data_IF_861930120952
#
_entry.id   IF_861930120952
#
_cell.length_a   1.000
_cell.length_b   1.000
_cell.length_c   1.000
_cell.angle_alpha   90.00
_cell.angle_beta   90.00
_cell.angle_gamma   90.00
#
_symmetry.space_group_name_H-M   'P 1'
#
loop_
_entity.id
_entity.type
_entity.pdbx_description
1 polymer ?
#
# COMPACT_ATOMS: atom_id res chain seq x y z
N UNK A 1 -16.42 25.78 -8.53
CA UNK A 1 -16.32 25.49 -9.58
C UNK A 1 -15.32 23.96 -9.43
N UNK A 2 -16.14 22.47 -9.16
CA UNK A 2 -14.89 21.63 -8.38
C UNK A 2 -14.64 20.88 -9.48
N UNK A 3 -13.32 21.61 -9.32
CA UNK A 3 -12.21 20.62 -10.07
C UNK A 3 -11.80 19.39 -9.45
N UNK A 4 -12.43 18.32 -10.53
CA UNK A 4 -11.94 16.80 -10.14
C UNK A 4 -10.55 16.72 -10.94
N UNK A 5 -9.69 16.54 -9.65
CA UNK A 5 -8.57 15.70 -10.26
C UNK A 5 -8.55 14.60 -10.68
N UNK A 6 -8.91 14.12 -11.64
CA UNK A 6 -8.54 13.26 -12.50
C UNK A 6 -7.23 12.95 -12.39
N UNK A 7 -6.95 11.70 -11.53
CA UNK A 7 -6.24 10.76 -11.15
C UNK A 7 -5.90 10.07 -12.76
N UNK A 8 -5.60 10.66 -13.68
CA UNK A 8 -5.67 10.08 -15.29
C UNK A 8 -4.97 9.03 -14.92
N UNK A 9 -5.49 7.85 -15.84
CA UNK A 9 -4.20 6.58 -16.27
C UNK A 9 -2.85 6.67 -15.66
N UNK A 10 -2.89 5.70 -14.20
CA UNK A 10 -2.33 4.94 -14.04
C UNK A 10 -1.61 3.61 -14.45
N UNK A 11 -0.19 3.57 -15.77
CA UNK A 11 -0.16 2.14 -16.10
C UNK A 11 0.64 1.43 -15.33
N UNK A 12 0.94 1.65 -14.06
CA UNK A 12 2.15 0.86 -13.92
C UNK A 12 2.37 1.12 -12.14
N UNK A 13 1.83 0.13 -11.32
CA UNK A 13 2.09 -0.37 -9.65
C UNK A 13 3.20 -1.70 -9.90
N UNK A 14 4.29 -1.48 -9.22
CA UNK A 14 4.81 -2.68 -8.74
C UNK A 14 4.78 -3.03 -7.80
N UNK A 15 4.54 -3.87 -6.99
CA UNK A 15 4.67 -3.72 -5.35
C UNK A 15 5.08 -5.26 -5.11
N UNK A 16 5.92 -5.14 -3.79
CA UNK A 16 6.85 -5.82 -3.04
C UNK A 16 5.76 -6.48 -1.92
N UNK A 17 5.58 -7.84 -1.53
CA UNK A 17 5.03 -8.01 -1.24
C UNK A 17 5.59 -9.34 -0.03
N UNK A 18 5.84 -9.14 1.46
CA UNK A 18 6.55 -10.38 2.38
C UNK A 18 4.67 -10.75 2.93
N UNK A 19 4.85 -12.07 2.81
CA UNK A 19 3.67 -13.12 3.44
C UNK A 19 4.04 -14.44 2.90
N UNK A 20 3.82 -14.91 4.27
CA UNK A 20 3.73 -16.72 4.40
C UNK A 20 2.23 -17.47 3.77
N UNK A 21 2.61 -18.01 2.67
CA UNK A 21 1.50 -19.07 2.44
C UNK A 21 1.80 -19.83 2.56
N UNK A 22 0.55 -20.65 2.57
CA UNK A 22 1.35 -22.27 3.48
C UNK A 22 1.08 -22.87 2.11
N UNK A 23 2.02 -22.56 0.98
CA UNK A 23 2.11 -23.35 -0.32
C UNK A 23 4.18 -23.85 -0.13
N UNK A 24 4.40 -24.94 -0.67
CA UNK A 24 5.47 -24.99 -0.49
C UNK A 24 6.90 -23.95 -0.26
N UNK A 25 6.38 -23.13 -1.40
CA UNK A 25 7.69 -22.27 -1.63
C UNK A 25 7.22 -21.02 -0.34
N UNK A 26 6.55 -21.14 0.24
CA UNK A 26 6.13 -20.40 1.41
C UNK A 26 6.85 -20.76 3.13
N UNK A 27 7.40 -21.99 2.61
CA UNK A 27 7.59 -22.76 4.01
C UNK A 27 9.03 -21.42 4.51
N UNK A 28 9.49 -21.30 5.91
CA UNK A 28 10.43 -20.78 6.07
C UNK A 28 12.22 -21.07 5.58
N UNK A 29 12.18 -22.37 5.32
CA UNK A 29 13.21 -23.22 4.84
C UNK A 29 13.64 -23.07 2.98
N UNK A 30 12.61 -22.62 2.37
CA UNK A 30 12.77 -22.52 1.40
C UNK A 30 12.52 -20.62 0.96
N UNK A 31 12.24 -20.07 2.23
CA UNK A 31 11.79 -18.38 1.95
C UNK A 31 13.29 -17.74 2.24
N UNK A 32 14.13 -18.23 3.35
CA UNK A 32 15.13 -18.17 4.18
C UNK A 32 16.15 -17.76 2.80
N UNK A 33 16.75 -16.62 3.32
CA UNK A 33 18.12 -16.35 2.27
C UNK A 33 17.63 -16.03 0.97
N UNK A 34 16.18 -15.97 0.66
CA UNK A 34 15.75 -15.60 -0.59
C UNK A 34 14.64 -15.03 -1.42
N UNK A 35 14.98 -14.22 -2.25
CA UNK A 35 14.36 -13.16 -2.37
C UNK A 35 13.74 -13.90 -4.43
N UNK A 36 12.45 -14.15 -4.05
CA UNK A 36 11.86 -13.95 -5.55
C UNK A 36 10.50 -13.65 -6.17
N UNK A 37 10.25 -13.52 -7.42
CA UNK A 37 8.94 -13.02 -8.00
C UNK A 37 7.98 -14.36 -7.98
N UNK A 38 7.05 -14.31 -7.59
CA UNK A 38 5.90 -15.04 -7.68
C UNK A 38 4.73 -14.44 -8.16
N UNK A 39 3.67 -15.79 -8.77
CA UNK A 39 2.22 -14.83 -9.49
C UNK A 39 2.49 -14.21 -10.43
N UNK A 40 3.75 -14.22 -11.39
CA UNK A 40 3.77 -13.34 -12.42
C UNK A 40 3.15 -13.57 -13.58
N UNK A 41 2.40 -14.56 -13.93
CA UNK A 41 1.30 -14.98 -14.81
C UNK A 41 -0.14 -14.50 -14.61
N UNK A 42 -0.03 -13.91 -13.14
CA UNK A 42 -1.74 -13.74 -12.66
C UNK A 42 -1.57 -14.10 -11.15
N UNK A 43 -1.71 -13.04 -10.04
CA UNK A 43 -1.91 -13.38 -8.92
C UNK A 43 -3.44 -13.09 -8.68
N UNK A 44 -4.20 -13.50 -7.60
CA UNK A 44 -5.35 -13.47 -7.26
C UNK A 44 -5.72 -12.19 -6.42
N UNK A 45 -5.13 -11.35 -6.04
CA UNK A 45 -5.17 -9.69 -5.80
C UNK A 45 -5.28 -9.01 -6.94
N UNK A 46 -4.72 -9.21 -8.65
CA UNK A 46 -4.64 -8.71 -9.23
C UNK A 46 -6.15 -8.07 -9.97
N UNK A 47 -6.80 -8.62 -9.55
CA UNK A 47 -8.12 -8.21 -10.60
C UNK A 47 -9.10 -7.34 -9.18
N UNK A 48 -8.59 -7.99 -7.91
CA UNK A 48 -9.26 -6.28 -6.80
C UNK A 48 -8.67 -5.25 -7.10
N UNK A 49 -7.13 -5.46 -7.08
CA UNK A 49 -6.57 -3.86 -6.94
C UNK A 49 -6.66 -3.42 -8.69
N UNK A 50 -7.12 -3.85 -9.60
CA UNK A 50 -7.58 -3.55 -10.94
C UNK A 50 -8.98 -2.62 -10.85
N UNK A 51 -9.97 -3.35 -10.12
CA UNK A 51 -11.07 -2.77 -9.67
C UNK A 51 -11.02 -1.76 -8.84
N UNK A 52 -10.44 -1.67 -7.89
CA UNK A 52 -9.94 -0.14 -7.37
C UNK A 52 -9.35 0.79 -7.42
N UNK A 53 -8.49 0.38 -8.58
CA UNK A 53 -8.12 1.48 -9.25
C UNK A 53 -9.07 2.09 -10.01
N UNK A 54 -9.70 1.33 -11.15
CA UNK A 54 -10.87 1.49 -12.10
C UNK A 54 -11.74 2.48 -11.55
N UNK A 55 -12.24 2.01 -10.08
CA UNK A 55 -13.53 2.43 -9.51
C UNK A 55 -12.98 3.94 -9.10
N UNK A 56 -11.72 4.32 -8.80
CA UNK A 56 -11.13 5.57 -8.34
C UNK A 56 -10.90 6.38 -9.48
N UNK A 57 -10.74 5.55 -10.69
CA UNK A 57 -10.40 6.25 -11.71
C UNK A 57 -11.38 7.19 -12.58
N UNK A 58 -12.92 6.11 -12.33
CA UNK A 58 -13.65 5.87 -13.11
C UNK A 58 -13.60 5.57 -14.67
N UNK A 59 -12.51 4.84 -14.64
CA UNK A 59 -12.49 4.02 -15.78
C UNK A 59 -11.49 2.94 -15.47
N UNK A 60 -11.20 1.89 -16.36
CA UNK A 60 -10.23 1.02 -16.35
C UNK A 60 -8.90 1.85 -16.50
N UNK A 61 -7.84 1.13 -15.89
CA UNK A 61 -6.58 0.96 -15.37
C UNK A 61 -5.73 0.28 -15.97
N UNK A 62 -4.40 0.56 -16.61
CA UNK A 62 -3.33 -0.15 -16.73
C UNK A 62 -3.01 -0.84 -15.72
N UNK A 63 -2.91 -1.84 -14.95
CA UNK A 63 -1.90 -2.22 -13.85
C UNK A 63 -0.59 -3.33 -14.71
N UNK A 64 0.46 -3.20 -13.91
CA UNK A 64 0.99 -3.84 -13.80
C UNK A 64 1.33 -4.69 -12.24
N UNK A 65 1.41 -5.63 -11.73
CA UNK A 65 1.56 -6.57 -10.36
C UNK A 65 2.80 -7.52 -9.97
N UNK A 66 3.71 -7.46 -9.72
CA UNK A 66 4.42 -8.34 -9.57
C UNK A 66 4.85 -8.29 -8.30
N UNK A 67 4.16 -9.26 -7.25
CA UNK A 67 4.58 -9.90 -5.98
C UNK A 67 5.92 -10.42 -6.08
N UNK A 68 6.54 -10.18 -4.94
CA UNK A 68 7.80 -10.57 -4.36
C UNK A 68 7.78 -11.39 -2.83
N UNK A 69 8.35 -12.71 -2.71
CA UNK A 69 8.59 -13.26 -1.57
C UNK A 69 9.86 -12.44 -1.14
N UNK A 70 9.96 -12.11 0.13
CA UNK A 70 11.56 -11.70 0.63
C UNK A 70 11.45 -12.48 2.16
N UNK A 71 12.59 -12.85 2.52
CA UNK A 71 12.65 -13.90 4.13
C UNK A 71 12.59 -12.76 5.30
N UNK A 72 11.31 -11.47 5.41
CA UNK A 72 10.69 -11.08 6.32
C UNK A 72 9.62 -12.07 7.31
N UNK A 73 9.45 -11.77 8.21
CA UNK A 73 8.45 -13.16 9.46
C UNK A 73 7.28 -12.31 8.36
N UNK A 74 6.85 -10.85 8.47
CA UNK A 74 5.78 -9.92 8.27
C UNK A 74 6.22 -8.58 7.61
N UNK A 75 4.83 -7.88 7.35
CA UNK A 75 4.82 -6.92 6.32
C UNK A 75 4.91 -7.13 5.01
N UNK A 76 4.04 -5.30 4.60
CA UNK A 76 4.10 -5.62 3.08
C UNK A 76 5.07 -4.46 2.66
N UNK A 77 5.57 -4.38 2.10
CA UNK A 77 5.90 -3.02 1.06
C UNK A 77 5.51 -2.77 -0.49
N UNK A 78 5.39 -1.51 -0.46
CA UNK A 78 4.53 -1.42 -1.80
C UNK A 78 5.60 -0.28 -2.22
N UNK A 79 6.17 -0.55 -3.57
CA UNK A 79 6.27 0.61 -4.44
C UNK A 79 5.73 1.03 -5.48
N UNK A 80 5.07 1.83 -5.87
CA UNK A 80 4.27 2.35 -7.09
C UNK A 80 4.80 3.19 -7.52
N UNK A 81 4.78 3.08 -8.90
CA UNK A 81 5.06 4.62 -9.94
C UNK A 81 3.69 4.12 -11.36
N UNK A 82 4.07 5.94 -10.96
CA UNK A 82 2.61 6.39 -11.84
C UNK A 82 2.92 7.75 -12.40
N UNK A 83 2.97 7.56 -14.00
CA UNK A 83 3.12 8.79 -14.64
C UNK A 83 1.75 9.62 -14.57
N UNK A 84 2.62 11.29 -13.98
CA UNK A 84 2.08 12.41 -13.64
C UNK A 84 1.27 13.27 -15.02
N UNK A 85 0.16 13.27 -14.83
CA UNK A 85 -0.61 14.11 -15.85
C UNK A 85 -0.44 15.59 -15.93
N UNK A 86 -0.07 16.09 -14.47
CA UNK A 86 -0.19 17.61 -14.04
C UNK A 86 2.01 17.38 -13.53
N UNK A 87 3.17 17.82 -14.43
CA UNK A 87 3.70 17.76 -13.69
C UNK A 87 4.26 18.63 -12.70
N UNK A 88 3.49 19.76 -12.43
CA UNK A 88 3.73 20.72 -11.37
C UNK A 88 2.73 20.45 -9.82
N UNK A 89 2.09 19.40 -10.08
CA UNK A 89 1.45 18.99 -9.08
C UNK A 89 2.24 18.92 -7.29
N UNK A 90 2.13 19.63 -6.53
CA UNK A 90 2.51 19.29 -5.25
C UNK A 90 1.92 17.75 -4.69
N UNK A 91 2.47 16.83 -4.67
CA UNK A 91 2.24 15.46 -4.25
C UNK A 91 2.15 15.23 -3.38
N UNK A 92 2.89 15.79 -2.19
CA UNK A 92 2.97 15.84 -0.86
C UNK A 92 1.99 16.74 -0.29
N UNK A 93 1.16 17.76 -0.88
CA UNK A 93 -0.26 18.45 -0.53
C UNK A 93 -1.20 17.79 -0.78
N UNK A 94 -1.31 17.03 -2.11
CA UNK A 94 -2.12 16.26 -2.73
C UNK A 94 -2.46 15.19 -1.23
N UNK A 95 -1.44 14.10 -1.41
CA UNK A 95 -1.23 12.82 0.13
C UNK A 95 -1.75 13.70 1.09
N UNK A 96 -1.21 14.32 1.73
CA UNK A 96 -1.78 15.15 3.44
C UNK A 96 -3.23 15.26 3.04
N UNK A 97 -3.69 16.31 2.24
CA UNK A 97 -4.79 16.72 2.14
C UNK A 97 -5.93 15.01 1.95
N UNK A 98 -5.66 14.30 0.98
CA UNK A 98 -6.41 13.07 0.95
C UNK A 98 -6.82 12.49 2.33
N UNK A 99 -5.61 11.91 3.21
CA UNK A 99 -5.90 11.71 3.55
C UNK A 99 -6.10 11.76 5.55
N UNK A 100 -6.06 13.64 5.14
CA UNK A 100 -6.44 14.12 6.39
C UNK A 100 -7.82 13.71 7.40
N UNK A 101 -7.53 13.66 8.68
CA UNK A 101 -8.37 12.81 9.26
C UNK A 101 -8.55 11.37 9.21
N UNK A 102 -7.53 10.29 8.56
CA UNK A 102 -7.55 9.05 8.20
C UNK A 102 -7.05 8.31 9.76
N UNK A 103 -7.51 7.66 10.48
CA UNK A 103 -6.69 7.28 11.95
C UNK A 103 -5.32 6.81 11.71
N UNK A 104 -5.73 5.47 10.38
CA UNK A 104 -4.34 4.62 10.37
C UNK A 104 -4.02 4.91 9.00
N UNK A 105 -3.63 5.88 8.43
CA UNK A 105 -3.13 6.85 7.66
C UNK A 105 -2.49 7.69 7.71
N UNK A 106 -0.76 7.36 7.89
CA UNK A 106 0.57 8.57 7.92
C UNK A 106 1.15 8.87 7.17
N UNK A 107 0.70 9.66 6.39
CA UNK A 107 1.51 10.34 5.20
C UNK A 107 3.11 10.90 5.51
N UNK A 108 3.92 10.49 5.29
CA UNK A 108 5.09 10.99 6.46
C UNK A 108 5.65 11.89 5.90
N UNK A 109 6.77 12.62 6.46
CA UNK A 109 7.41 14.08 6.06
C UNK A 109 7.92 13.77 4.32
N UNK A 110 8.01 14.65 3.78
CA UNK A 110 8.95 14.67 2.15
C UNK A 110 10.22 14.36 2.69
N UNK A 111 11.08 13.20 1.74
CA UNK A 111 11.90 12.86 1.92
C UNK A 111 12.32 11.44 2.50
N UNK A 112 11.02 11.39 3.53
CA UNK A 112 10.99 10.41 3.88
C UNK A 112 10.71 8.45 3.34
N UNK A 113 11.53 7.42 4.02
CA UNK A 113 10.94 6.13 3.42
C UNK A 113 10.91 5.39 4.55
N UNK A 114 9.75 5.04 4.40
CA UNK A 114 9.17 4.10 5.41
C UNK A 114 9.65 2.31 5.32
N UNK A 115 9.80 2.14 6.95
CA UNK A 115 10.34 0.61 6.75
C UNK A 115 9.02 -0.75 7.42
N UNK A 116 8.97 -1.63 7.07
CA UNK A 116 7.93 -2.46 7.62
C UNK A 116 7.47 -2.45 8.97
N UNK A 117 8.89 -2.50 9.60
CA UNK A 117 9.08 -2.53 11.05
C UNK A 117 8.11 -1.34 11.83
N UNK A 118 8.20 -0.05 11.46
CA UNK A 118 7.24 1.27 11.92
C UNK A 118 6.11 0.91 11.63
N UNK A 119 5.28 0.38 11.26
CA UNK A 119 4.08 -0.83 11.43
C UNK A 119 3.44 -2.30 11.79
N UNK A 120 4.60 -2.55 12.46
CA UNK A 120 4.50 -4.07 13.18
C UNK A 120 3.31 -3.89 14.32
N UNK A 121 2.64 -5.06 13.94
CA UNK A 121 1.45 -5.29 14.72
C UNK A 121 -0.13 -4.34 14.84
N UNK A 122 0.58 -3.25 14.27
CA UNK A 122 -0.71 -1.81 14.18
C UNK A 122 -1.16 -1.93 13.05
N UNK A 123 -2.50 -1.07 13.34
CA UNK A 123 -3.00 -0.85 12.14
C UNK A 123 -2.72 0.10 11.44
N UNK A 124 -1.69 0.90 11.65
CA UNK A 124 -0.90 1.86 10.75
C UNK A 124 -0.79 1.72 9.33
N UNK A 125 -1.05 2.16 8.10
CA UNK A 125 -0.55 2.23 7.30
C UNK A 125 0.45 3.40 7.25
N UNK A 126 1.71 3.40 6.20
CA UNK A 126 2.50 4.49 6.18
C UNK A 126 2.99 4.78 4.46
N UNK A 127 2.43 6.03 4.21
CA UNK A 127 2.74 6.17 2.70
C UNK A 127 3.92 7.75 3.12
N UNK A 128 5.35 7.47 1.82
CA UNK A 128 6.03 8.48 1.63
C UNK A 128 5.39 8.77 0.26
N UNK A 129 6.06 9.74 -0.27
CA UNK A 129 5.41 10.41 -1.84
C UNK A 129 7.22 10.99 -2.19
N UNK A 130 7.02 10.42 -3.52
CA UNK A 130 8.37 11.22 -4.12
C UNK A 130 8.04 11.82 -5.61
N UNK A 131 9.42 12.41 -6.07
CA UNK A 131 8.90 12.61 -7.91
C UNK A 131 10.85 12.04 -8.37
N UNK A 132 11.29 10.66 -8.30
CA UNK A 132 12.06 10.68 -8.70
C UNK A 132 12.81 11.76 -9.76
N UNK A 133 14.14 12.16 -9.54
CA UNK A 133 14.87 13.26 -10.61
C UNK A 133 14.86 13.11 -12.01
N UNK A 134 13.95 13.69 -12.62
CA UNK A 134 14.51 13.69 -14.46
C UNK A 134 13.72 13.08 -14.40
N UNK A 135 12.26 12.57 -14.11
CA UNK A 135 11.44 11.92 -14.41
C UNK A 135 9.98 12.55 -14.08
N UNK A 136 9.15 12.08 -14.99
CA UNK A 136 7.16 12.48 -15.09
C UNK A 136 6.46 11.53 -14.22
N UNK A 137 7.41 11.40 -13.27
CA UNK A 137 6.75 9.87 -12.16
C UNK A 137 6.87 10.53 -10.71
N UNK A 138 5.65 10.20 -10.81
CA UNK A 138 5.44 9.77 -8.97
C UNK A 138 5.51 8.59 -8.45
N UNK A 139 6.41 8.37 -7.35
CA UNK A 139 6.96 7.11 -6.75
C UNK A 139 6.19 7.63 -5.33
N UNK A 140 5.61 6.61 -4.79
CA UNK A 140 4.55 6.18 -3.52
C UNK A 140 5.04 5.15 -2.78
N UNK A 141 5.53 4.69 -1.19
CA UNK A 141 6.29 3.97 -1.07
C UNK A 141 5.42 3.80 0.04
N UNK A 142 5.16 2.69 0.16
CA UNK A 142 3.71 2.02 1.27
C UNK A 142 3.79 1.06 2.44
N UNK A 143 3.51 1.57 3.19
CA UNK A 143 3.90 -0.21 4.55
C UNK A 143 2.71 -0.36 5.09
N UNK A 144 2.81 -1.46 5.28
CA UNK A 144 1.75 -1.98 6.18
C UNK A 144 2.17 -3.24 6.53
N UNK A 145 1.14 -3.73 7.85
CA UNK A 145 1.34 -5.13 8.36
C UNK A 145 0.45 -5.91 7.29
N UNK A 146 0.72 -7.06 7.31
CA UNK A 146 -0.21 -7.96 6.21
C UNK A 146 -1.18 -8.72 6.95
N UNK A 147 -1.05 -8.68 8.67
CA UNK A 147 -1.62 -9.53 9.05
C UNK A 147 -2.68 -8.72 10.45
N UNK A 148 -2.95 -7.62 10.31
CA UNK A 148 -3.74 -6.48 10.86
C UNK A 148 -3.45 -5.36 9.71
N UNK A 149 -3.65 -4.84 9.68
CA UNK A 149 -3.89 -3.74 8.37
C UNK A 149 -4.51 -4.70 7.09
N UNK A 150 -3.47 -5.31 6.40
CA UNK A 150 -3.62 -6.02 5.61
C UNK A 150 -4.55 -7.00 5.30
N UNK A 151 -5.27 -7.27 6.53
CA UNK A 151 -6.27 -8.70 7.39
C UNK A 151 -7.11 -8.21 7.95
N UNK A 152 -7.04 -8.81 9.73
CA UNK A 152 -7.86 -8.82 10.32
C UNK A 152 -8.00 -7.40 10.72
N UNK A 153 -7.05 -6.22 10.93
CA UNK A 153 -7.55 -4.88 11.59
C UNK A 153 -8.26 -4.34 10.74
N UNK A 154 -8.16 -4.44 9.33
CA UNK A 154 -8.64 -3.80 8.39
C UNK A 154 -10.51 -4.80 8.06
N UNK A 155 -10.78 -5.53 8.93
CA UNK A 155 -11.74 -6.42 9.18
C UNK A 155 -13.01 -5.61 9.94
N UNK A 156 -11.90 -5.53 11.32
CA UNK A 156 -12.10 -5.32 12.49
C UNK A 156 -12.54 -3.38 12.23
N UNK A 157 -11.68 -2.38 11.31
CA UNK A 157 -12.29 -1.53 11.16
C UNK A 157 -13.27 -0.92 10.13
N UNK A 158 -13.67 -1.97 9.19
CA UNK A 158 -14.79 -1.85 8.38
C UNK A 158 -16.15 -2.18 9.39
N UNK A 159 -15.80 -3.43 10.16
CA UNK A 159 -16.55 -4.01 11.13
C UNK A 159 -17.43 -2.35 11.93
N UNK A 160 -16.45 -1.91 12.86
CA UNK A 160 -16.38 -0.53 13.63
C UNK A 160 -17.32 0.74 13.27
N UNK A 161 -17.03 0.34 11.96
CA UNK A 161 -17.95 1.81 10.58
C UNK A 161 -18.98 1.16 10.51
N UNK A 162 -19.19 0.15 9.96
CA UNK A 162 -20.17 -0.52 9.51
C UNK A 162 -21.54 -0.74 10.97
N UNK A 163 -20.99 -0.74 12.27
CA UNK A 163 -21.70 -1.02 13.06
C UNK A 163 -21.95 0.54 13.86
N UNK A 164 -21.33 1.40 13.23
CA UNK A 164 -21.22 3.08 14.05
C UNK A 164 -20.52 3.11 15.17
N UNK A 165 -19.42 1.87 15.02
CA UNK A 165 -18.60 2.35 16.39
C UNK A 165 -17.41 3.53 16.18
N UNK A 166 -16.47 4.03 16.74
CA UNK A 166 -15.62 4.73 16.84
C UNK A 166 -14.53 3.32 15.88
N UNK A 167 -14.11 3.78 14.76
CA UNK A 167 -13.12 3.79 14.14
C UNK A 167 -12.30 2.94 14.19
N UNK A 168 -11.51 3.45 15.43
CA UNK A 168 -10.47 3.05 15.97
C UNK A 168 -10.47 1.86 16.94
N UNK A 169 -11.31 1.64 17.54
CA UNK A 169 -12.04 0.98 18.90
C UNK A 169 -11.15 -0.79 18.91
N UNK A 170 -10.54 -1.26 19.39
CA UNK A 170 -9.55 -2.18 19.65
C UNK A 170 -8.58 -2.46 18.52
N UNK A 171 -8.18 -1.23 17.60
CA UNK A 171 -6.96 -1.00 16.88
C UNK A 171 -5.94 0.12 17.49
N UNK A 172 -5.95 0.80 18.61
CA UNK A 172 -5.05 1.58 19.13
C UNK A 172 -3.77 1.22 19.36
N UNK A 173 -3.15 -0.23 18.96
CA UNK A 173 -2.11 -0.77 19.34
C UNK A 173 -1.05 0.19 18.22
N UNK A 174 0.33 -0.07 19.48
CA UNK A 174 1.15 1.09 18.87
C UNK A 174 2.20 0.11 18.34
N UNK A 175 2.97 0.84 17.26
CA UNK A 175 3.64 -0.61 16.33
C UNK A 175 4.94 -1.18 17.54
N UNK A 176 5.10 -2.68 17.21
CA UNK A 176 6.00 -3.25 18.21
C UNK A 176 7.23 -3.03 17.53
N UNK A 177 8.17 -2.47 17.92
CA UNK A 177 9.56 -2.71 17.35
C UNK A 177 10.37 -3.38 18.38
N UNK A 178 10.79 -4.71 18.27
CA UNK A 178 11.78 -5.21 18.58
C UNK A 178 13.63 -5.04 19.30
#
# INVERSE_FOLDING_TARGET
>A
MSGAYSVAKMPRIAGVRCGVNASDTGLFAEASDNFAAYGVRGHRHHPEIAQGLALAAGGPVGLVFTPHLTPAIRGIYATLYAPLVCPDTDLQALYEKRYAGEPFVDVMPPGSAPDTRSVRASNMLRIAVHRPAGTDLAMILVVEDNLVKGAAGQAIQNMNLMFGWPETAGLDALPVLP
#
